data_IF_238820077686
#
_entry.id   IF_238820077686
#
_cell.length_a   1.000
_cell.length_b   1.000
_cell.length_c   1.000
_cell.angle_alpha   90.00
_cell.angle_beta   90.00
_cell.angle_gamma   90.00
#
_symmetry.space_group_name_H-M   'P 1'
#
loop_
_entity.id
_entity.type
_entity.pdbx_description
1 polymer ?
#
# COMPACT_ATOMS: atom_id res chain seq x y z
N UNK A 1 11.31 2.47 -18.18
CA UNK A 1 10.75 1.68 -18.92
C UNK A 1 10.44 0.15 -17.48
N UNK A 2 9.33 -0.23 -16.91
CA UNK A 2 9.15 -0.80 -15.57
C UNK A 2 8.60 -2.03 -16.36
N UNK A 3 9.21 -3.20 -16.17
CA UNK A 3 9.13 -4.65 -16.52
C UNK A 3 8.26 -5.65 -15.64
N UNK A 4 6.96 -5.36 -15.03
CA UNK A 4 6.71 -6.13 -13.98
C UNK A 4 5.74 -7.16 -15.15
N UNK A 5 7.34 -8.30 -15.54
CA UNK A 5 6.94 -9.73 -15.85
C UNK A 5 5.62 -9.75 -17.24
N UNK A 6 5.84 -9.83 -18.54
CA UNK A 6 5.07 -10.21 -19.44
C UNK A 6 4.15 -9.03 -19.42
N UNK A 7 4.21 -8.36 -20.37
CA UNK A 7 3.28 -7.03 -20.78
C UNK A 7 2.49 -6.12 -19.90
N UNK A 8 3.11 -5.15 -19.66
CA UNK A 8 2.86 -3.93 -19.31
C UNK A 8 2.75 -2.90 -20.72
N UNK A 9 1.77 -3.16 -21.06
CA UNK A 9 1.46 -2.62 -22.74
C UNK A 9 2.06 -1.00 -22.05
N UNK A 10 3.15 -0.62 -22.86
CA UNK A 10 3.46 1.02 -23.09
C UNK A 10 2.23 1.67 -22.98
N UNK A 11 1.90 2.18 -21.75
CA UNK A 11 0.81 3.71 -21.73
C UNK A 11 1.40 5.14 -21.75
N UNK A 12 0.76 5.84 -22.55
CA UNK A 12 1.38 6.98 -22.48
C UNK A 12 1.68 7.65 -21.38
N UNK A 13 3.08 8.44 -21.13
CA UNK A 13 3.73 9.31 -19.78
C UNK A 13 2.79 10.48 -19.65
N UNK A 14 2.04 10.50 -19.06
CA UNK A 14 1.24 11.71 -18.41
C UNK A 14 1.07 11.03 -17.01
N UNK A 15 2.47 11.37 -16.34
CA UNK A 15 2.93 10.28 -15.23
C UNK A 15 2.22 10.74 -14.03
N UNK A 16 1.36 9.30 -13.55
CA UNK A 16 0.54 9.99 -12.44
C UNK A 16 1.50 10.10 -11.23
N UNK A 17 2.05 11.56 -10.77
CA UNK A 17 2.61 12.25 -9.70
C UNK A 17 2.09 12.13 -8.31
N UNK A 18 0.74 11.74 -8.24
CA UNK A 18 0.15 11.36 -7.11
C UNK A 18 -0.57 10.68 -6.30
N UNK A 19 -0.70 10.08 -5.27
CA UNK A 19 -1.11 8.85 -5.21
C UNK A 19 -2.32 7.91 -5.61
N UNK A 20 -3.22 9.55 -5.99
CA UNK A 20 -4.94 8.65 -6.55
C UNK A 20 -4.69 8.50 -7.73
N UNK A 21 -4.01 8.94 -8.45
CA UNK A 21 -3.67 8.83 -9.95
C UNK A 21 -2.36 6.91 -9.85
N UNK A 22 -1.74 7.15 -9.06
CA UNK A 22 -0.85 5.89 -9.07
C UNK A 22 -1.62 4.32 -8.26
N UNK A 23 -2.74 4.40 -7.71
CA UNK A 23 -3.71 4.00 -6.61
C UNK A 23 -4.88 3.55 -8.07
N UNK A 24 -5.32 4.37 -8.59
CA UNK A 24 -6.00 4.06 -10.10
C UNK A 24 -5.54 3.53 -10.90
N UNK A 25 -4.18 4.06 -11.55
CA UNK A 25 -3.24 3.39 -12.16
C UNK A 25 -3.28 1.64 -12.07
N UNK A 26 -2.41 1.23 -10.78
CA UNK A 26 -2.40 0.14 -10.65
C UNK A 26 -3.53 -0.84 -10.51
N UNK A 27 -4.55 -0.04 -9.87
CA UNK A 27 -6.04 -0.67 -9.75
C UNK A 27 -6.30 -1.31 -11.23
N UNK A 28 -6.20 -0.94 -12.39
CA UNK A 28 -6.11 -0.86 -13.93
C UNK A 28 -5.29 -2.11 -14.24
N UNK A 29 -4.44 -2.23 -14.19
CA UNK A 29 -2.86 -2.83 -14.58
C UNK A 29 -3.25 -4.39 -13.49
N UNK A 30 -3.65 -4.78 -12.41
CA UNK A 30 -3.81 -5.16 -11.81
C UNK A 30 -5.63 -6.03 -12.40
N UNK A 31 -6.56 -4.87 -12.56
CA UNK A 31 -7.87 -5.62 -13.18
C UNK A 31 -7.48 -6.70 -14.42
N UNK A 32 -6.58 -6.21 -15.32
CA UNK A 32 -6.22 -7.26 -16.29
C UNK A 32 -5.12 -8.00 -16.17
N UNK A 33 -4.82 -8.45 -15.18
CA UNK A 33 -4.88 -9.89 -14.41
C UNK A 33 -4.95 -10.41 -13.48
N UNK A 34 -6.53 -10.14 -13.69
CA UNK A 34 -7.63 -10.99 -12.44
C UNK A 34 -8.02 -10.97 -11.32
N UNK A 35 -7.12 -9.58 -11.05
CA UNK A 35 -7.38 -9.05 -9.43
C UNK A 35 -8.52 -8.04 -9.29
N UNK A 36 -9.11 -8.31 -8.01
CA UNK A 36 -10.05 -7.51 -7.79
C UNK A 36 -10.08 -6.23 -6.95
N UNK A 37 -9.34 -5.37 -7.34
CA UNK A 37 -8.88 -3.81 -6.86
C UNK A 37 -10.14 -2.58 -6.60
N UNK A 38 -10.79 -3.06 -6.07
CA UNK A 38 -11.97 -1.86 -6.13
C UNK A 38 -11.75 -0.70 -5.47
N UNK A 39 -11.36 -0.48 -4.42
CA UNK A 39 -11.18 0.29 -3.60
C UNK A 39 -11.88 0.19 -2.30
N UNK A 40 -12.58 -1.10 -1.99
CA UNK A 40 -13.64 -1.75 -0.84
C UNK A 40 -12.49 -1.84 0.23
N UNK A 41 -13.14 -2.23 1.38
CA UNK A 41 -12.92 -3.05 2.20
C UNK A 41 -12.14 -4.32 1.82
N UNK A 42 -12.73 -4.94 1.05
CA UNK A 42 -12.79 -6.50 0.94
C UNK A 42 -11.94 -6.56 -0.12
N UNK A 43 -11.60 -5.84 -0.77
CA UNK A 43 -10.28 -5.69 -1.57
C UNK A 43 -9.26 -5.94 -1.36
N UNK A 44 -9.01 -4.54 -0.29
CA UNK A 44 -7.59 -4.88 0.91
C UNK A 44 -7.84 -6.19 1.58
N UNK A 45 -8.73 -6.33 2.28
CA UNK A 45 -8.82 -7.83 3.18
C UNK A 45 -8.63 -9.36 1.97
N UNK A 46 -8.13 -9.48 0.65
CA UNK A 46 -7.96 -10.28 -0.11
C UNK A 46 -7.16 -9.95 -0.86
N UNK A 47 -6.76 -9.07 -1.89
CA UNK A 47 -6.44 -8.61 -2.82
C UNK A 47 -4.84 -8.54 -2.40
N UNK A 48 -4.45 -8.01 -1.36
CA UNK A 48 -3.39 -7.22 -1.25
C UNK A 48 -1.94 -8.21 -0.78
N UNK A 49 -2.33 -9.31 0.17
CA UNK A 49 -1.99 -10.86 0.33
C UNK A 49 -1.68 -11.59 -1.06
N UNK A 50 -2.70 -11.54 -1.85
CA UNK A 50 -2.03 -12.30 -3.08
C UNK A 50 -1.55 -11.81 -4.10
N UNK A 51 -0.97 -10.22 -4.24
CA UNK A 51 -0.60 -9.64 -4.44
C UNK A 51 1.01 -9.84 -4.26
N UNK A 52 0.76 -9.45 -2.85
CA UNK A 52 2.51 -9.55 -2.54
C UNK A 52 2.74 -10.76 -2.38
N UNK A 53 2.32 -11.85 -2.18
CA UNK A 53 2.47 -13.89 -2.47
C UNK A 53 3.36 -14.00 -3.76
N UNK A 54 2.70 -13.63 -4.93
CA UNK A 54 2.69 -13.62 -6.27
C UNK A 54 4.28 -12.77 -7.03
N UNK A 55 4.44 -11.42 -6.06
CA UNK A 55 5.39 -10.55 -7.06
C UNK A 55 6.12 -10.29 -5.74
N UNK A 56 6.46 -10.40 -4.79
CA UNK A 56 7.36 -10.65 -3.55
C UNK A 56 8.62 -11.56 -3.73
N UNK A 57 8.90 -11.90 -4.96
CA UNK A 57 10.06 -12.91 -5.60
C UNK A 57 10.60 -12.03 -6.91
N UNK A 58 10.74 -10.86 -7.16
CA UNK A 58 10.60 -10.10 -8.44
C UNK A 58 12.15 -9.30 -7.75
N UNK A 59 12.78 -8.94 -8.98
CA UNK A 59 13.89 -8.24 -8.87
C UNK A 59 13.69 -7.07 -7.67
N UNK A 60 14.81 -6.69 -6.79
CA UNK A 60 14.95 -5.62 -6.03
C UNK A 60 14.40 -4.20 -6.72
N UNK A 61 14.40 -3.66 -7.79
CA UNK A 61 14.23 -2.53 -8.50
C UNK A 61 12.69 -2.35 -8.58
N UNK A 62 12.17 -3.61 -9.02
CA UNK A 62 10.46 -3.77 -9.45
C UNK A 62 9.70 -4.17 -7.73
N UNK A 63 10.37 -4.35 -6.58
CA UNK A 63 10.10 -4.44 -5.53
C UNK A 63 9.78 -3.23 -4.87
N UNK A 64 10.56 -1.90 -5.66
CA UNK A 64 10.74 -0.51 -4.65
C UNK A 64 9.35 0.21 -5.33
N UNK A 65 9.15 0.16 -7.03
CA UNK A 65 8.08 -0.14 -7.43
C UNK A 65 6.62 -1.05 -7.08
N UNK A 66 6.32 -2.00 -6.94
CA UNK A 66 5.51 -2.78 -6.61
C UNK A 66 5.06 -2.03 -4.72
N UNK A 67 5.99 -1.94 -4.35
CA UNK A 67 5.91 -1.07 -3.01
C UNK A 67 5.28 0.12 -3.12
N UNK A 68 5.89 1.30 -3.94
CA UNK A 68 4.80 2.81 -3.77
C UNK A 68 3.45 2.00 -4.26
N UNK A 69 3.63 1.59 -5.55
CA UNK A 69 1.99 0.88 -5.93
C UNK A 69 1.43 0.68 -4.99
N UNK A 70 1.78 -0.41 -4.28
CA UNK A 70 0.95 -0.79 -3.00
C UNK A 70 0.39 0.24 -2.20
N UNK A 71 1.59 1.65 -1.98
CA UNK A 71 1.33 2.17 -1.36
C UNK A 71 0.35 3.31 -1.46
N UNK A 72 0.21 3.53 -2.78
CA UNK A 72 -0.74 4.18 -3.09
C UNK A 72 -2.05 3.52 -2.90
N UNK A 73 -2.16 2.28 -3.75
CA UNK A 73 -3.66 1.56 -3.30
C UNK A 73 -3.76 1.49 -2.34
N UNK A 74 -3.37 0.95 -1.09
CA UNK A 74 -3.92 0.96 0.02
C UNK A 74 -4.41 2.31 0.40
N UNK A 75 -3.54 3.62 0.74
CA UNK A 75 -3.86 4.58 1.00
C UNK A 75 -4.98 5.10 0.32
N UNK A 76 -4.71 5.12 -1.00
CA UNK A 76 -6.09 5.69 -1.27
C UNK A 76 -7.80 4.80 -1.07
N UNK A 77 -7.44 3.83 -0.97
CA UNK A 77 -8.54 2.61 -0.42
C UNK A 77 -9.42 3.30 0.99
N UNK A 78 -7.77 2.81 1.76
CA UNK A 78 -8.40 3.57 3.59
C UNK A 78 -9.28 5.51 2.78
N UNK A 79 -8.62 6.38 2.34
CA UNK A 79 -8.84 7.14 2.38
C UNK A 79 -10.62 7.24 1.40
N UNK A 80 -10.56 6.72 0.99
CA UNK A 80 -12.19 6.52 0.07
C UNK A 80 -13.19 5.80 0.94
N UNK A 81 -13.08 5.11 2.01
CA UNK A 81 -13.81 4.11 3.42
C UNK A 81 -13.72 5.02 3.92
N UNK A 82 -13.13 5.58 5.05
CA UNK A 82 -12.90 6.36 6.18
C UNK A 82 -12.72 7.83 5.97
N UNK A 83 -12.36 8.54 4.87
CA UNK A 83 -12.63 10.04 4.83
C UNK A 83 -11.23 10.28 5.13
N UNK A 84 -10.55 11.44 4.91
CA UNK A 84 -8.88 12.04 5.03
C UNK A 84 -8.37 12.70 4.01
N UNK A 85 -6.83 12.75 4.32
CA UNK A 85 -6.70 13.40 3.39
C UNK A 85 -4.72 12.87 3.44
N UNK A 86 -3.96 12.68 2.26
CA UNK A 86 -2.54 12.76 2.08
C UNK A 86 -1.68 14.41 2.67
N UNK A 87 -0.98 13.92 3.03
CA UNK A 87 0.38 14.66 3.98
C UNK A 87 1.78 14.31 3.26
N UNK A 88 2.35 15.01 2.89
CA UNK A 88 3.68 14.52 2.83
C UNK A 88 4.17 14.47 1.17
N UNK A 89 4.77 14.42 0.55
CA UNK A 89 5.21 14.46 -0.73
C UNK A 89 4.83 12.99 -1.40
N UNK A 90 4.58 12.35 -2.34
CA UNK A 90 4.36 11.40 -3.13
C UNK A 90 4.72 11.57 -4.24
N UNK A 91 5.84 11.19 -4.65
CA UNK A 91 6.70 11.42 -5.80
C UNK A 91 6.84 9.86 -6.27
N UNK A 92 5.49 9.84 -7.46
CA UNK A 92 4.91 7.87 -8.30
C UNK A 92 6.60 7.65 -8.77
N UNK A 93 6.13 6.25 -8.94
CA UNK A 93 6.96 5.28 -9.46
C UNK A 93 7.97 5.50 -10.12
N UNK A 94 8.29 6.74 -11.38
CA UNK A 94 8.81 6.85 -12.29
C UNK A 94 9.69 8.06 -11.83
N UNK A 95 9.48 9.14 -11.14
CA UNK A 95 10.29 10.14 -10.67
C UNK A 95 11.68 9.35 -9.82
N UNK A 96 12.88 9.25 -11.08
CA UNK A 96 13.65 8.89 -10.38
C UNK A 96 14.70 9.56 -8.89
N UNK A 97 13.79 10.55 -8.47
CA UNK A 97 14.77 10.90 -7.16
C UNK A 97 14.24 10.73 -6.13
N UNK A 98 14.75 9.63 -5.76
CA UNK A 98 14.84 9.21 -4.64
C UNK A 98 13.13 8.59 -4.08
N UNK A 99 13.52 7.49 -3.14
CA UNK A 99 12.79 7.05 -2.22
C UNK A 99 11.57 7.62 -1.20
N UNK A 100 10.62 8.82 -1.78
CA UNK A 100 10.19 9.97 -1.05
C UNK A 100 8.76 9.27 -0.46
N UNK A 101 8.14 8.44 -0.92
CA UNK A 101 6.81 7.95 -0.64
C UNK A 101 6.87 7.67 1.08
N UNK A 102 8.41 7.19 1.34
CA UNK A 102 8.59 7.42 3.08
C UNK A 102 8.30 8.13 3.45
N UNK A 103 7.85 9.68 2.93
CA UNK A 103 7.31 10.86 3.78
C UNK A 103 6.44 11.02 3.58
N UNK A 104 5.60 10.23 2.96
CA UNK A 104 3.96 10.40 2.24
C UNK A 104 3.16 9.39 3.06
N UNK A 105 2.39 10.35 4.18
CA UNK A 105 1.31 9.29 4.88
C UNK A 105 0.06 10.02 5.01
N UNK A 106 -0.60 9.08 5.41
CA UNK A 106 -2.16 9.89 5.75
C UNK A 106 -2.78 9.96 6.88
N UNK A 107 -3.88 10.99 6.82
CA UNK A 107 -4.04 11.58 8.36
C UNK A 107 -5.82 11.27 8.16
N UNK A 108 -6.63 10.35 8.98
CA UNK A 108 -8.30 9.85 9.26
C UNK A 108 -7.99 9.82 10.45
N UNK A 109 -9.03 11.05 10.74
CA UNK A 109 -9.70 11.42 11.91
C UNK A 109 -8.36 11.62 13.03
N UNK A 110 -7.49 12.63 12.99
CA UNK A 110 -6.27 13.18 13.54
C UNK A 110 -5.33 12.03 13.84
N UNK A 111 -5.51 10.22 13.24
CA UNK A 111 -4.62 9.56 13.30
C UNK A 111 -3.80 9.60 12.33
N UNK A 112 -2.79 9.18 12.28
CA UNK A 112 -1.66 9.92 11.11
C UNK A 112 -1.19 7.42 10.78
N UNK A 113 -1.10 7.57 9.73
CA UNK A 113 -1.14 6.12 9.32
C UNK A 113 0.02 6.09 7.94
N UNK A 114 1.07 5.47 7.77
CA UNK A 114 1.76 5.05 6.62
C UNK A 114 2.22 3.65 5.76
N UNK A 115 1.06 3.56 4.93
CA UNK A 115 1.00 2.23 4.18
C UNK A 115 1.88 1.79 3.80
N UNK A 116 3.00 1.95 3.60
CA UNK A 116 4.36 1.60 3.30
C UNK A 116 4.91 0.79 4.38
N UNK A 117 4.50 0.45 5.43
CA UNK A 117 5.39 0.06 6.53
C UNK A 117 4.90 -1.19 6.74
N UNK A 118 3.19 -1.36 6.37
CA UNK A 118 3.29 -3.11 5.86
C UNK A 118 3.87 -3.80 5.05
N UNK A 119 3.89 -2.72 4.05
CA UNK A 119 4.44 -3.06 2.55
C UNK A 119 5.58 -3.60 2.54
N UNK A 120 6.45 -2.49 2.77
CA UNK A 120 8.12 -2.60 3.00
C UNK A 120 8.61 -3.54 3.83
N UNK A 121 7.72 -4.02 4.96
CA UNK A 121 8.09 -5.13 6.18
C UNK A 121 7.77 -6.12 5.91
N UNK A 122 6.51 -6.59 4.73
CA UNK A 122 6.02 -7.43 3.85
C UNK A 122 7.11 -8.32 3.43
N UNK A 123 7.88 -7.24 2.36
CA UNK A 123 8.79 -7.39 0.84
C UNK A 123 9.56 -7.77 1.38
N UNK A 124 10.50 -7.27 2.36
CA UNK A 124 11.44 -7.33 3.55
C UNK A 124 11.87 -8.79 4.10
N UNK A 125 10.86 -9.25 4.83
CA UNK A 125 10.57 -10.49 5.80
C UNK A 125 9.87 -11.55 5.33
N UNK A 126 8.57 -10.77 4.66
CA UNK A 126 7.85 -12.28 4.41
C UNK A 126 6.53 -12.38 5.00
N UNK A 127 5.56 -13.48 4.84
CA UNK A 127 4.59 -13.46 5.71
C UNK A 127 4.82 -13.86 6.57
N UNK A 128 5.41 -14.78 6.16
CA UNK A 128 5.67 -15.72 8.32
C UNK A 128 5.49 -14.97 9.12
N UNK A 129 6.85 -13.77 9.60
CA UNK A 129 7.03 -12.68 9.74
C UNK A 129 5.89 -11.11 10.24
N UNK A 130 5.03 -10.84 9.24
CA UNK A 130 4.03 -10.02 9.24
C UNK A 130 2.73 -10.22 9.45
N UNK A 131 2.78 -11.81 9.23
CA UNK A 131 0.75 -11.89 9.03
C UNK A 131 0.22 -11.91 7.36
N UNK A 132 -0.69 -11.62 7.47
CA UNK A 132 -2.02 -11.54 6.62
C UNK A 132 -1.94 -9.84 6.59
N UNK A 133 -2.33 -9.17 5.60
CA UNK A 133 -3.13 -8.07 5.77
C UNK A 133 -4.23 -8.17 6.33
N UNK A 134 -5.23 -8.80 5.92
CA UNK A 134 -6.40 -8.76 6.97
C UNK A 134 -6.16 -8.69 8.47
N UNK A 135 -5.10 -9.47 8.97
CA UNK A 135 -4.66 -9.24 10.10
C UNK A 135 -3.74 -8.26 10.91
N UNK A 136 -3.16 -7.76 9.71
CA UNK A 136 -2.71 -5.65 9.71
C UNK A 136 -4.27 -5.31 10.16
N UNK A 137 -4.92 -5.47 9.33
CA UNK A 137 -6.91 -4.03 9.43
C UNK A 137 -7.04 -4.62 10.76
N UNK A 138 -7.29 -5.83 11.31
CA UNK A 138 -8.16 -5.67 12.59
C UNK A 138 -7.41 -6.25 13.41
N UNK A 139 -6.25 -7.13 13.50
CA UNK A 139 -5.70 -8.04 14.84
C UNK A 139 -4.80 -6.71 15.18
N UNK A 140 -4.84 -6.75 16.35
CA UNK A 140 -4.13 -5.65 17.46
C UNK A 140 -2.95 -6.55 17.88
N UNK A 141 -1.66 -5.92 17.27
CA UNK A 141 -0.57 -7.07 17.95
C UNK A 141 -0.53 -7.24 19.68
N UNK A 142 -0.57 -8.50 19.88
CA UNK A 142 -0.61 -8.52 21.58
C UNK A 142 1.05 -9.02 22.14
N UNK A 143 2.06 -8.73 20.91
CA UNK A 143 3.11 -8.97 21.31
C UNK A 143 3.59 -7.96 22.03
N UNK A 144 4.23 -7.81 23.04
CA UNK A 144 5.20 -6.52 24.06
C UNK A 144 6.23 -6.38 23.25
N UNK A 145 6.17 -5.01 22.94
CA UNK A 145 8.29 -4.11 22.26
C UNK A 145 7.25 -3.09 21.56
N UNK A 146 8.59 -1.83 21.96
CA UNK A 146 8.54 -0.13 21.34
C UNK A 146 7.89 -0.49 20.11
N UNK A 147 8.53 -1.40 18.99
CA UNK A 147 8.33 -1.21 17.06
C UNK A 147 6.95 -1.40 17.04
N UNK A 148 6.25 -1.41 17.98
CA UNK A 148 4.87 -2.27 18.04
C UNK A 148 3.71 -1.05 17.60
N UNK A 149 3.87 0.13 18.45
CA UNK A 149 2.77 0.88 18.32
C UNK A 149 3.29 1.65 16.22
N UNK A 150 4.22 1.51 15.30
CA UNK A 150 4.87 2.08 14.51
C UNK A 150 3.98 0.86 13.53
N UNK A 151 3.94 -0.25 13.96
CA UNK A 151 3.20 -1.49 13.49
C UNK A 151 2.50 -2.12 13.35
N UNK A 152 1.22 -1.92 14.61
CA UNK A 152 0.50 -2.26 15.05
C UNK A 152 -0.66 -2.23 14.40
N UNK A 153 -0.95 -3.45 14.35
CA UNK A 153 -2.49 -3.78 13.23
C UNK A 153 -3.42 -3.20 13.87
N UNK A 154 -4.33 -3.74 13.79
CA UNK A 154 -5.73 -3.22 14.16
C UNK A 154 -6.15 -1.87 13.82
N UNK A 155 -5.62 -1.95 12.33
CA UNK A 155 -5.61 -0.37 11.81
C UNK A 155 -7.37 0.38 11.80
N UNK A 156 -8.22 -0.61 11.65
CA UNK A 156 -9.70 0.01 11.92
C UNK A 156 -10.13 0.42 13.01
N UNK A 157 -9.71 -0.51 13.67
CA UNK A 157 -9.69 -0.04 15.27
C UNK A 157 -9.00 1.36 15.81
N UNK A 158 -8.14 1.40 15.35
CA UNK A 158 -7.35 2.79 15.54
C UNK A 158 -8.16 4.08 14.86
N UNK A 159 -8.49 3.90 13.61
CA UNK A 159 -8.90 4.77 12.91
C UNK A 159 -10.73 5.36 13.34
N UNK A 160 -11.17 4.16 13.89
CA UNK A 160 -12.20 4.12 14.46
C UNK A 160 -12.75 5.04 15.81
N UNK A 161 -11.69 4.58 16.77
CA UNK A 161 -11.59 5.43 18.01
C UNK A 161 -10.97 6.87 18.22
N UNK A 162 -10.30 7.37 17.15
CA UNK A 162 -10.64 8.44 16.48
C UNK A 162 -11.42 9.64 16.19
N UNK A 163 -12.75 8.69 15.82
CA UNK A 163 -13.94 9.51 15.44
C UNK A 163 -14.34 10.52 16.69
N UNK A 164 -14.78 11.78 16.38
CA UNK A 164 -15.14 12.81 17.54
C UNK A 164 -16.57 12.63 17.31
#
# INVERSE_FOLDING_TARGET
>A
MIFLGENIQEYPVTEPADPKSCAEHFADIMGKKGYTLDFSLKSLETEIDRVLEKYSKIEYQELNILEEFLTAYVGESLLRIFGGSWVGNFYGPLKRSGVNFYTSYMVINDFRFNPNHFIGYYLSNGKKSEGTFYEYLYKRNQSSGIFHDFLGGGLIQKINNNIQ
#
